data_IF_300704596813
#
_entry.id   IF_300704596813
#
_cell.length_a   1.000
_cell.length_b   1.000
_cell.length_c   1.000
_cell.angle_alpha   90.00
_cell.angle_beta   90.00
_cell.angle_gamma   90.00
#
_symmetry.space_group_name_H-M   'P 1'
#
loop_
_entity.id
_entity.type
_entity.pdbx_description
1 polymer ?
#
# COMPACT_ATOMS: atom_id res chain seq x y z
N UNK A 1 -11.16 -67.32 -24.84
CA UNK A 1 -11.42 -66.40 -23.81
C UNK A 1 -10.54 -65.71 -23.33
N UNK A 2 -10.82 -64.33 -23.49
CA UNK A 2 -9.58 -63.15 -22.96
C UNK A 2 -10.09 -62.76 -22.04
N UNK A 3 -8.82 -62.34 -21.18
CA UNK A 3 -9.10 -61.85 -19.81
C UNK A 3 -8.56 -60.45 -20.23
N UNK A 4 -9.78 -59.71 -19.75
CA UNK A 4 -9.55 -58.17 -19.38
C UNK A 4 -9.16 -58.09 -18.82
N UNK A 5 -8.08 -57.24 -18.42
CA UNK A 5 -7.36 -56.18 -17.57
C UNK A 5 -8.27 -54.99 -17.30
N UNK A 6 -8.45 -55.09 -15.79
CA UNK A 6 -9.24 -54.01 -15.16
C UNK A 6 -7.67 -53.21 -14.87
N UNK A 7 -7.33 -51.89 -15.71
CA UNK A 7 -5.97 -50.74 -15.22
C UNK A 7 -7.01 -49.91 -14.41
N UNK A 8 -6.50 -49.80 -13.47
CA UNK A 8 -6.97 -49.04 -12.17
C UNK A 8 -6.09 -47.57 -12.64
N UNK A 9 -6.92 -46.93 -13.64
CA UNK A 9 -6.35 -45.24 -13.41
C UNK A 9 -6.50 -44.62 -11.94
N UNK A 10 -5.07 -44.67 -11.60
CA UNK A 10 -5.20 -43.97 -10.63
C UNK A 10 -4.80 -42.28 -11.38
N UNK A 11 -5.86 -41.15 -10.43
CA UNK A 11 -5.96 -40.07 -10.35
C UNK A 11 -5.40 -39.09 -9.59
N UNK A 12 -4.28 -39.04 -10.36
CA UNK A 12 -2.81 -38.22 -9.74
C UNK A 12 -3.43 -36.61 -10.34
N UNK A 13 -4.01 -36.35 -8.78
CA UNK A 13 -4.41 -34.80 -8.31
C UNK A 13 -3.08 -34.32 -8.47
N UNK A 14 -2.65 -33.88 -9.57
CA UNK A 14 -1.35 -32.64 -9.53
C UNK A 14 -2.32 -31.41 -8.80
N UNK A 15 -2.09 -31.20 -7.99
CA UNK A 15 -2.20 -30.14 -6.96
C UNK A 15 -1.51 -29.00 -8.02
N UNK A 16 -2.45 -28.04 -8.31
CA UNK A 16 -2.50 -27.09 -9.09
C UNK A 16 -1.77 -26.11 -7.88
N UNK A 17 0.05 -25.97 -8.02
CA UNK A 17 0.59 -24.77 -7.42
C UNK A 17 0.26 -23.81 -8.05
N UNK A 18 -1.12 -22.69 -7.53
CA UNK A 18 -1.53 -21.50 -8.20
C UNK A 18 0.16 -20.78 -8.05
N UNK A 19 0.47 -20.21 -8.93
CA UNK A 19 2.17 -19.39 -9.19
C UNK A 19 1.19 -18.05 -9.49
N UNK A 20 1.36 -17.50 -8.60
CA UNK A 20 1.41 -15.64 -8.41
C UNK A 20 1.60 -14.89 -10.08
N UNK A 21 1.42 -14.12 -10.55
CA UNK A 21 1.60 -13.66 -11.61
C UNK A 21 3.23 -13.10 -11.27
N UNK A 22 3.54 -13.44 -12.83
CA UNK A 22 5.58 -12.84 -12.87
C UNK A 22 5.63 -11.20 -12.92
N UNK A 23 6.86 -11.58 -11.97
CA UNK A 23 7.21 -9.86 -12.18
C UNK A 23 8.10 -9.47 -13.14
N UNK A 24 7.46 -8.95 -14.12
CA UNK A 24 8.44 -8.66 -15.31
C UNK A 24 8.67 -9.89 -16.74
N UNK A 25 7.86 -10.56 -16.35
CA UNK A 25 7.67 -11.65 -17.11
C UNK A 25 8.64 -12.64 -16.85
N UNK A 26 9.59 -12.31 -15.80
CA UNK A 26 10.54 -13.06 -15.39
C UNK A 26 11.03 -14.01 -13.92
N UNK A 27 10.02 -13.20 -13.21
CA UNK A 27 10.48 -13.90 -11.80
C UNK A 27 8.72 -14.82 -11.44
N UNK A 28 9.09 -15.72 -10.51
CA UNK A 28 7.33 -16.09 -9.78
C UNK A 28 7.76 -15.54 -8.80
N UNK A 29 7.08 -14.70 -7.93
CA UNK A 29 7.28 -14.90 -6.41
C UNK A 29 6.56 -16.00 -6.03
N UNK A 30 7.33 -16.04 -4.81
CA UNK A 30 6.34 -17.19 -3.90
C UNK A 30 5.06 -16.57 -2.80
N UNK A 31 4.77 -15.60 -3.00
CA UNK A 31 3.80 -14.45 -2.29
C UNK A 31 3.56 -13.86 -3.26
N UNK A 32 1.84 -13.64 -2.43
CA UNK A 32 1.63 -11.90 -4.04
C UNK A 32 2.24 -10.87 -3.87
N UNK A 33 2.16 -10.35 -4.83
CA UNK A 33 3.22 -9.00 -4.40
C UNK A 33 2.32 -7.72 -5.07
N UNK A 34 1.19 -8.15 -5.40
CA UNK A 34 0.58 -7.34 -6.41
C UNK A 34 -0.20 -5.87 -5.53
N UNK A 35 -0.61 -6.09 -4.41
CA UNK A 35 -0.61 -4.96 -3.66
C UNK A 35 0.45 -4.18 -3.03
N UNK A 36 1.51 -4.94 -3.34
CA UNK A 36 2.61 -3.75 -2.57
C UNK A 36 3.34 -2.98 -3.85
N UNK A 37 3.20 -3.79 -5.22
CA UNK A 37 3.55 -2.93 -6.23
C UNK A 37 2.74 -2.07 -7.16
N UNK A 38 1.72 -2.25 -6.08
CA UNK A 38 0.35 -1.25 -7.05
C UNK A 38 0.74 -0.01 -6.92
N UNK A 39 2.20 0.75 -5.74
CA UNK A 39 2.53 1.76 -5.32
C UNK A 39 3.13 2.25 -6.41
N UNK A 40 3.44 1.19 -7.45
CA UNK A 40 4.06 2.09 -8.76
C UNK A 40 3.29 2.59 -9.82
N UNK A 41 1.60 2.22 -9.98
CA UNK A 41 0.90 2.94 -10.41
C UNK A 41 0.27 4.38 -9.62
N UNK A 42 -0.01 4.74 -8.18
CA UNK A 42 0.07 5.98 -7.06
C UNK A 42 1.64 6.97 -8.29
N UNK A 43 3.10 6.20 -8.52
CA UNK A 43 4.12 6.82 -8.76
C UNK A 43 4.01 7.11 -10.19
N UNK A 44 3.07 6.54 -11.07
CA UNK A 44 2.23 7.08 -12.80
C UNK A 44 1.66 8.13 -12.65
N UNK A 45 0.73 7.82 -11.79
CA UNK A 45 -0.38 9.05 -11.73
C UNK A 45 0.61 10.24 -10.94
N UNK A 46 0.85 10.49 -10.17
CA UNK A 46 1.92 11.34 -9.51
C UNK A 46 2.91 12.00 -10.90
N UNK A 47 3.64 11.46 -11.36
CA UNK A 47 4.24 12.32 -12.03
C UNK A 47 3.60 12.75 -13.92
N UNK A 48 2.21 11.84 -14.26
CA UNK A 48 1.17 12.63 -14.99
C UNK A 48 0.70 14.04 -14.06
N UNK A 49 0.54 14.48 -13.14
CA UNK A 49 0.04 15.37 -12.12
C UNK A 49 1.26 16.32 -12.28
N UNK A 50 2.60 15.85 -12.64
CA UNK A 50 3.51 17.07 -12.89
C UNK A 50 3.94 17.51 -14.19
N UNK A 51 3.44 16.78 -15.13
CA UNK A 51 3.42 17.39 -16.77
C UNK A 51 3.29 18.69 -17.02
N UNK A 52 2.37 19.30 -16.30
CA UNK A 52 1.22 20.52 -16.67
C UNK A 52 2.15 21.70 -16.06
N UNK A 53 3.12 21.46 -14.88
CA UNK A 53 4.29 22.35 -14.58
C UNK A 53 3.40 23.78 -13.82
N UNK A 54 2.34 23.40 -13.13
CA UNK A 54 1.53 24.69 -12.70
C UNK A 54 1.30 24.50 -11.15
N UNK A 55 1.02 25.23 -10.38
CA UNK A 55 0.95 25.36 -8.76
C UNK A 55 -0.45 24.39 -8.33
N UNK A 56 -1.03 23.74 -9.59
CA UNK A 56 -2.19 23.14 -8.74
C UNK A 56 -1.82 21.94 -9.34
N UNK A 57 -0.97 21.15 -10.52
CA UNK A 57 -0.50 20.80 -10.82
C UNK A 57 0.54 19.60 -9.72
N UNK A 58 0.96 20.78 -9.23
CA UNK A 58 1.74 20.30 -7.98
C UNK A 58 1.28 20.06 -6.91
N UNK A 59 -0.21 20.69 -6.43
CA UNK A 59 -0.95 20.73 -5.34
C UNK A 59 -1.49 19.24 -5.56
N UNK A 60 -1.57 18.66 -7.02
CA UNK A 60 -2.43 17.63 -7.17
C UNK A 60 -1.62 16.22 -7.33
N UNK A 61 0.10 16.41 -7.34
CA UNK A 61 0.83 15.42 -7.32
C UNK A 61 1.04 15.82 -5.69
N UNK A 62 1.21 16.09 -5.04
CA UNK A 62 1.14 16.06 -3.64
C UNK A 62 -0.03 15.32 -2.96
N UNK A 63 -0.86 16.07 -3.11
CA UNK A 63 -2.29 14.57 -3.07
C UNK A 63 -1.51 13.13 -3.20
N UNK A 64 -1.75 12.53 -4.40
CA UNK A 64 -1.30 11.34 -4.99
C UNK A 64 -0.26 10.62 -3.84
N UNK A 65 1.17 11.68 -4.00
CA UNK A 65 2.30 11.91 -3.08
C UNK A 65 1.78 11.20 -1.46
N UNK A 66 1.34 12.33 -0.97
CA UNK A 66 0.83 11.91 0.46
C UNK A 66 -0.29 10.97 0.82
N UNK A 67 -1.47 10.68 -0.09
CA UNK A 67 -2.60 10.22 0.34
C UNK A 67 -2.42 8.40 -0.33
N UNK A 68 -1.73 8.42 -1.58
CA UNK A 68 -1.59 7.24 -2.33
C UNK A 68 -3.14 7.22 -3.28
N UNK A 69 -3.53 6.19 -4.06
CA UNK A 69 -4.68 5.76 -4.11
C UNK A 69 -4.53 4.13 -4.61
N UNK A 70 -3.73 3.59 -4.54
CA UNK A 70 -3.51 2.15 -5.49
C UNK A 70 -3.14 0.86 -4.41
N UNK A 71 -2.69 0.99 -3.31
CA UNK A 71 -1.78 0.29 -2.44
C UNK A 71 -2.32 0.23 -1.11
N UNK A 72 -2.52 -0.75 -0.63
CA UNK A 72 -3.85 -1.11 0.99
C UNK A 72 -4.52 0.11 0.82
N UNK A 73 -5.64 -0.04 0.36
CA UNK A 73 -7.04 0.86 0.55
C UNK A 73 -7.85 0.43 1.31
N UNK A 74 -8.35 1.25 2.41
CA UNK A 74 -9.24 0.93 3.15
C UNK A 74 -10.21 2.15 3.44
N UNK A 75 -11.71 1.48 4.10
CA UNK A 75 -12.57 2.29 3.86
C UNK A 75 -12.80 2.30 5.64
N UNK A 76 -12.30 3.68 6.37
CA UNK A 76 -12.82 4.00 7.26
C UNK A 76 -14.57 4.39 8.05
N UNK A 77 -15.10 3.18 8.48
CA UNK A 77 -16.84 3.26 8.40
C UNK A 77 -16.99 3.75 9.62
N UNK A 78 -17.96 4.16 9.86
CA UNK A 78 -18.65 4.90 11.29
C UNK A 78 -20.11 3.77 11.34
N UNK A 79 -19.45 3.00 12.37
CA UNK A 79 -20.63 2.25 13.40
C UNK A 79 -21.45 2.70 14.03
N UNK A 80 -23.17 2.51 13.33
CA UNK A 80 -24.34 3.46 13.59
C UNK A 80 -24.70 2.17 14.91
N UNK A 81 -24.82 1.24 15.06
CA UNK A 81 -25.20 0.23 16.60
C UNK A 81 -24.51 -0.37 17.45
N UNK A 82 -22.97 -0.36 17.58
CA UNK A 82 -22.06 -0.67 18.44
C UNK A 82 -21.60 -1.93 17.23
N UNK A 83 -20.07 -2.05 17.96
CA UNK A 83 -19.77 -3.73 17.81
C UNK A 83 -20.56 -4.68 18.50
N UNK A 84 -20.58 -6.15 18.08
CA UNK A 84 -21.00 -6.80 18.72
C UNK A 84 -20.40 -7.32 19.45
N UNK A 85 -19.30 -7.28 19.63
CA UNK A 85 -18.06 -7.84 19.99
C UNK A 85 -16.53 -7.11 19.58
N UNK A 86 -15.23 -7.21 20.30
CA UNK A 86 -14.28 -7.00 19.92
C UNK A 86 -13.69 -7.70 18.33
N UNK A 87 -12.81 -6.73 17.84
CA UNK A 87 -13.23 -7.26 16.34
C UNK A 87 -11.43 -7.48 16.42
N UNK A 88 -10.51 -8.30 16.16
CA UNK A 88 -9.16 -8.51 15.75
C UNK A 88 -9.04 -8.02 14.58
N UNK A 89 -8.00 -7.48 14.55
CA UNK A 89 -7.04 -7.01 13.51
C UNK A 89 -7.33 -8.56 12.31
N UNK A 90 -6.94 -8.34 10.92
CA UNK A 90 -7.33 -9.40 10.29
C UNK A 90 -8.55 -10.33 10.13
N UNK A 91 -9.72 -9.67 10.48
CA UNK A 91 -11.00 -10.50 10.95
C UNK A 91 -11.27 -9.97 9.83
N UNK A 92 -11.99 -10.78 8.50
CA UNK A 92 -12.65 -10.87 7.59
C UNK A 92 -14.34 -10.53 7.79
N UNK A 93 -14.42 -9.46 6.86
CA UNK A 93 -15.95 -9.25 6.61
C UNK A 93 -16.34 -9.06 5.08
N UNK A 94 -17.98 -9.61 4.88
CA UNK A 94 -18.56 -9.29 3.72
C UNK A 94 -19.31 -8.21 3.22
N UNK A 95 -19.37 -7.63 2.88
CA UNK A 95 -20.17 -5.66 2.61
C UNK A 95 -20.50 -5.88 1.18
N UNK A 96 -21.63 -5.09 0.90
CA UNK A 96 -22.34 -5.00 -0.55
C UNK A 96 -21.58 -3.16 -1.42
N UNK A 97 -20.73 -3.93 -2.68
CA UNK A 97 -20.06 -2.75 -3.39
C UNK A 97 -21.45 -2.37 -4.00
N UNK A 98 -20.73 -0.96 -4.22
CA UNK A 98 -21.62 0.11 -5.03
C UNK A 98 -22.34 -0.51 -6.28
N UNK A 99 -21.33 -1.59 -7.21
CA UNK A 99 -22.21 -2.22 -7.84
C UNK A 99 -22.66 -3.71 -7.95
N UNK A 100 -23.37 -3.31 -6.51
CA UNK A 100 -24.10 -4.34 -6.05
C UNK A 100 -23.38 -5.94 -5.81
N UNK A 101 -22.06 -6.07 -5.80
CA UNK A 101 -21.70 -7.36 -6.11
C UNK A 101 -21.26 -7.40 -4.31
N UNK A 102 -21.18 -8.73 -3.60
CA UNK A 102 -20.53 -8.71 -2.08
C UNK A 102 -19.13 -8.63 -2.40
N UNK A 103 -18.79 -8.02 -1.78
CA UNK A 103 -17.26 -7.69 -1.39
C UNK A 103 -16.42 -7.78 -0.10
N UNK A 104 -15.47 -9.04 0.03
CA UNK A 104 -14.80 -9.41 0.94
C UNK A 104 -13.37 -7.99 1.46
N UNK A 105 -13.40 -7.52 2.73
CA UNK A 105 -12.77 -6.94 3.59
C UNK A 105 -12.23 -7.57 4.54
N UNK A 106 -10.94 -6.90 4.82
CA UNK A 106 -10.54 -7.21 6.03
C UNK A 106 -10.25 -6.48 6.97
N UNK A 107 -10.63 -6.46 8.81
CA UNK A 107 -10.04 -5.47 9.70
C UNK A 107 -8.39 -5.00 9.51
N UNK A 108 -8.26 -3.99 9.04
CA UNK A 108 -7.07 -3.32 8.88
C UNK A 108 -6.48 -3.40 10.40
N UNK A 109 -6.78 -2.52 11.24
CA UNK A 109 -6.45 -3.00 12.81
C UNK A 109 -7.38 -3.61 13.79
N UNK A 110 -7.12 -3.84 14.67
CA UNK A 110 -8.51 -4.09 15.86
C UNK A 110 -8.94 -3.00 16.31
N UNK A 111 -10.21 -3.51 16.74
CA UNK A 111 -11.09 -2.54 17.13
C UNK A 111 -12.11 -3.42 18.37
N UNK A 112 -11.91 -2.15 19.68
CA UNK A 112 -12.80 -2.74 20.79
C UNK A 112 -14.04 -2.49 20.74
N UNK A 113 -15.15 -3.35 21.50
CA UNK A 113 -16.93 -3.21 21.15
C UNK A 113 -17.37 -2.29 21.57
N UNK A 114 -16.58 -1.27 21.71
CA UNK A 114 -17.09 0.27 22.29
C UNK A 114 -16.46 1.39 21.14
N UNK A 115 -15.56 0.91 20.50
CA UNK A 115 -14.96 1.92 18.93
C UNK A 115 -16.59 1.70 17.82
N UNK A 116 -16.29 3.26 17.88
CA UNK A 116 -17.79 3.36 16.94
C UNK A 116 -17.11 3.24 15.20
N UNK A 117 -15.43 3.65 15.43
CA UNK A 117 -15.00 3.00 14.26
C UNK A 117 -14.48 2.47 13.63
N UNK A 118 -14.37 1.51 12.20
CA UNK A 118 -13.84 0.26 12.00
C UNK A 118 -13.10 0.41 10.54
N UNK A 119 -11.77 0.29 10.52
CA UNK A 119 -10.93 0.26 9.72
C UNK A 119 -10.78 -0.90 8.11
N UNK A 120 -11.64 -1.13 7.93
CA UNK A 120 -11.86 -2.01 6.77
C UNK A 120 -10.84 -1.98 5.29
N UNK A 121 -9.51 -2.90 5.20
CA UNK A 121 -9.38 -2.86 4.16
C UNK A 121 -9.91 -3.72 2.96
N UNK A 122 -10.03 -3.69 2.06
CA UNK A 122 -10.71 -3.89 0.32
C UNK A 122 -9.96 -5.36 0.16
N UNK A 123 -10.09 -6.25 -0.11
CA UNK A 123 -9.68 -7.13 -0.58
C UNK A 123 -8.70 -6.85 -2.49
N UNK A 124 -7.43 -7.33 -2.26
CA UNK A 124 -6.54 -7.24 -3.54
C UNK A 124 -6.71 -8.73 -4.14
N UNK A 125 -6.77 -7.92 -5.70
CA UNK A 125 -7.09 -8.97 -6.88
C UNK A 125 -5.72 -10.00 -6.67
N UNK A 126 -5.62 -10.85 -7.72
CA UNK A 126 -3.90 -11.59 -7.48
C UNK A 126 -3.44 -11.14 -8.66
N UNK A 127 -4.39 -10.48 -9.97
CA UNK A 127 -4.23 -9.75 -11.09
C UNK A 127 -3.41 -8.48 -11.05
N UNK A 128 -2.51 -7.73 -11.54
CA UNK A 128 -1.89 -6.90 -11.48
C UNK A 128 -2.50 -5.67 -12.26
N UNK A 129 -3.61 -5.98 -13.12
CA UNK A 129 -3.80 -5.22 -14.36
C UNK A 129 -5.47 -4.99 -13.54
N UNK A 130 -5.58 -5.45 -12.79
CA UNK A 130 -7.01 -5.05 -11.76
C UNK A 130 -7.20 -5.40 -10.22
N UNK A 131 -5.64 -5.34 -9.89
CA UNK A 131 -5.39 -5.46 -8.37
C UNK A 131 -6.42 -4.76 -7.37
N UNK A 132 -7.22 -3.80 -7.92
CA UNK A 132 -8.43 -2.96 -7.01
C UNK A 132 -9.53 -2.57 -7.43
N UNK A 133 -10.91 -2.73 -7.34
CA UNK A 133 -11.73 -1.83 -7.46
C UNK A 133 -12.07 -0.99 -7.01
N UNK A 134 -11.90 -0.29 -5.52
CA UNK A 134 -12.01 0.72 -4.91
C UNK A 134 -10.78 1.56 -4.66
N UNK A 135 -10.41 2.44 -5.83
CA UNK A 135 -9.14 3.16 -5.54
C UNK A 135 -9.64 5.14 -5.50
N UNK A 136 -9.64 5.53 -4.26
CA UNK A 136 -10.10 6.95 -4.03
C UNK A 136 -8.62 8.05 -3.63
N UNK A 137 -8.61 7.15 -2.19
CA UNK A 137 -6.85 8.43 -1.92
C UNK A 137 -7.42 9.69 -2.59
N UNK A 138 -5.51 9.95 -2.96
CA UNK A 138 -5.17 11.34 -3.40
C UNK A 138 -5.69 11.54 -4.71
N UNK A 139 -5.82 10.09 -5.52
CA UNK A 139 -6.49 10.37 -6.69
C UNK A 139 -7.20 11.50 -7.49
N UNK A 140 -6.43 12.04 -8.53
CA UNK A 140 -7.47 12.49 -9.19
C UNK A 140 -8.73 12.09 -9.57
N UNK A 141 -10.13 13.02 -9.88
CA UNK A 141 -11.21 12.20 -10.13
C UNK A 141 -11.64 11.52 -11.21
N UNK A 142 -10.64 11.42 -12.39
CA UNK A 142 -10.73 11.06 -13.72
C UNK A 142 -9.97 9.31 -12.88
N UNK A 143 -9.04 9.58 -12.48
CA UNK A 143 -8.68 7.98 -11.94
C UNK A 143 -8.59 7.37 -10.98
N UNK A 144 -10.21 7.59 -10.35
CA UNK A 144 -10.36 7.03 -9.17
C UNK A 144 -11.33 6.04 -9.62
N UNK A 145 -11.88 4.92 -8.69
CA UNK A 145 -12.51 3.63 -9.44
C UNK A 145 -13.49 3.51 -8.08
N UNK A 146 -14.60 4.11 -7.95
CA UNK A 146 -15.56 3.81 -6.97
C UNK A 146 -16.46 2.35 -7.27
N UNK A 147 -16.68 1.50 -8.25
CA UNK A 147 -17.69 0.57 -8.14
C UNK A 147 -17.22 -0.47 -7.65
N UNK A 148 -16.37 -0.61 -7.01
CA UNK A 148 -15.93 -2.18 -5.98
C UNK A 148 -15.76 -1.51 -4.93
N UNK A 149 -15.98 0.03 -4.67
CA UNK A 149 -16.23 0.31 -3.01
C UNK A 149 -17.27 0.03 -2.36
N UNK A 150 -17.34 0.15 -0.94
CA UNK A 150 -18.72 -0.48 -0.45
C UNK A 150 -19.63 1.10 -0.53
N UNK A 151 -20.43 0.45 -0.07
CA UNK A 151 -21.72 1.38 -0.55
C UNK A 151 -21.87 2.52 0.63
N UNK A 152 -22.26 3.67 0.99
CA UNK A 152 -22.20 4.85 1.74
C UNK A 152 -22.66 4.11 3.12
N UNK A 153 -24.08 3.53 2.78
CA UNK A 153 -24.76 2.97 4.22
C UNK A 153 -24.89 1.82 4.21
N UNK A 154 -24.98 0.46 5.30
CA UNK A 154 -25.26 -0.57 5.11
C UNK A 154 -24.52 -1.15 5.44
N UNK A 155 -24.72 -3.13 5.87
CA UNK A 155 -24.17 -3.86 6.98
C UNK A 155 -23.23 -4.71 5.96
N UNK A 156 -22.50 -5.28 7.09
CA UNK A 156 -21.09 -6.06 7.26
C UNK A 156 -21.55 -6.95 8.13
N UNK A 157 -21.48 -8.06 7.08
CA UNK A 157 -21.21 -9.53 8.06
C UNK A 157 -19.60 -10.19 8.46
N UNK A 158 -19.12 -10.11 9.71
CA UNK A 158 -18.33 -10.61 10.31
C UNK A 158 -18.01 -12.22 9.82
N UNK A 159 -16.98 -12.88 9.50
CA UNK A 159 -17.31 -14.16 9.07
C UNK A 159 -17.20 -15.23 10.45
N UNK A 160 -17.94 -15.88 10.30
CA UNK A 160 -18.49 -16.82 11.86
C UNK A 160 -19.39 -16.24 12.50
N UNK A 161 -20.01 -14.78 12.57
CA UNK A 161 -20.66 -14.06 13.04
C UNK A 161 -22.30 -14.11 12.01
N UNK A 162 -23.46 -14.00 12.65
CA UNK A 162 -24.68 -14.06 11.73
C UNK A 162 -25.40 -12.00 12.40
N UNK A 163 -24.25 -11.59 12.79
CA UNK A 163 -24.90 -10.45 13.82
C UNK A 163 -24.07 -9.62 12.53
N UNK A 164 -25.03 -8.72 11.85
CA UNK A 164 -24.89 -7.51 11.15
C UNK A 164 -24.65 -5.94 12.02
N UNK A 165 -23.64 -5.56 11.05
CA UNK A 165 -22.78 -4.45 12.06
C UNK A 165 -23.73 -3.48 11.03
N UNK A 166 -24.58 -2.59 11.33
CA UNK A 166 -24.68 -1.63 10.38
C UNK A 166 -23.62 -0.16 10.53
N UNK A 167 -23.24 0.18 8.88
CA UNK A 167 -22.50 1.32 9.11
C UNK A 167 -22.85 2.38 8.31
N UNK A 168 -22.11 3.72 8.43
CA UNK A 168 -21.92 4.70 7.26
C UNK A 168 -20.55 5.47 7.11
N UNK A 169 -20.43 5.94 5.79
CA UNK A 169 -19.04 6.53 5.50
C UNK A 169 -19.52 7.06 4.54
N UNK A 170 -18.68 8.29 3.95
CA UNK A 170 -18.27 9.22 2.72
C UNK A 170 -17.27 8.37 2.20
N UNK A 171 -18.11 7.66 0.94
CA UNK A 171 -16.93 6.96 0.04
C UNK A 171 -15.69 7.88 -0.46
N UNK A 172 -15.96 9.17 -0.81
CA UNK A 172 -15.20 10.09 -1.33
C UNK A 172 -13.69 10.64 -0.50
N UNK A 173 -14.24 10.46 0.71
CA UNK A 173 -13.45 11.45 2.30
C UNK A 173 -13.05 10.18 3.35
N UNK A 174 -13.69 8.91 2.98
CA UNK A 174 -13.54 8.03 4.33
C UNK A 174 -12.77 6.79 3.32
N UNK A 175 -12.32 6.75 2.18
CA UNK A 175 -11.49 6.18 1.65
C UNK A 175 -9.76 6.58 1.70
N UNK A 176 -9.13 6.07 2.25
CA UNK A 176 -7.44 6.10 2.15
C UNK A 176 -6.93 5.06 2.24
N UNK A 177 -5.83 5.16 1.71
CA UNK A 177 -4.59 4.08 1.64
C UNK A 177 -3.39 4.57 2.19
N UNK A 178 -3.29 3.00 2.98
CA UNK A 178 -1.64 2.94 3.95
C UNK A 178 -0.53 3.21 3.52
N UNK A 179 -0.23 2.51 1.80
CA UNK A 179 0.83 2.48 1.81
C UNK A 179 0.84 3.55 0.76
N UNK A 180 1.98 4.34 0.55
CA UNK A 180 2.10 5.96 -0.27
C UNK A 180 3.73 6.01 -0.30
N UNK A 181 3.82 6.56 -1.66
CA UNK A 181 5.17 7.23 -1.54
C UNK A 181 5.95 7.92 -0.40
N UNK A 182 5.06 8.45 -0.27
CA UNK A 182 5.24 9.34 1.27
C UNK A 182 5.97 8.25 2.46
N UNK A 183 4.58 7.32 2.51
CA UNK A 183 5.14 6.58 3.93
C UNK A 183 5.98 5.72 4.14
N UNK A 184 6.80 5.66 2.75
CA UNK A 184 8.51 5.27 2.09
C UNK A 184 9.38 5.75 2.97
N UNK A 185 8.98 7.11 3.03
CA UNK A 185 10.42 8.18 4.21
C UNK A 185 9.72 8.45 5.37
N UNK A 186 8.35 8.56 5.31
CA UNK A 186 7.71 8.95 6.46
C UNK A 186 7.67 8.04 7.83
N UNK A 187 7.69 6.54 7.65
CA UNK A 187 7.61 5.20 7.99
C UNK A 187 8.89 5.06 8.38
N UNK A 188 9.86 5.08 7.74
CA UNK A 188 11.53 4.85 7.47
C UNK A 188 12.15 4.88 9.12
N UNK A 189 11.53 5.22 10.17
CA UNK A 189 12.60 5.26 11.35
C UNK A 189 12.34 3.62 11.95
N UNK A 190 10.96 3.50 11.68
CA UNK A 190 10.37 2.05 12.05
C UNK A 190 10.62 1.06 10.87
N UNK A 191 10.51 1.10 9.61
CA UNK A 191 10.36 0.59 8.52
C UNK A 191 12.29 -0.30 8.29
N UNK A 192 13.44 0.56 8.33
CA UNK A 192 14.10 0.58 8.20
C UNK A 192 15.56 0.08 9.48
N UNK A 193 14.37 -0.58 9.74
CA UNK A 193 15.66 -1.74 11.04
C UNK A 193 15.20 -3.11 10.79
N UNK A 194 15.72 -3.88 11.54
CA UNK A 194 15.35 -5.16 11.98
C UNK A 194 14.38 -5.50 12.51
N UNK A 195 13.96 -6.66 12.41
CA UNK A 195 12.55 -7.45 13.40
C UNK A 195 12.94 -7.45 14.59
N UNK A 196 12.48 -6.80 15.61
CA UNK A 196 13.12 -6.45 16.75
C UNK A 196 13.71 -5.36 17.42
N UNK A 197 13.97 -4.48 16.39
CA UNK A 197 14.63 -2.90 16.50
C UNK A 197 15.94 -3.10 16.08
N UNK A 198 17.03 -2.21 17.23
CA UNK A 198 18.32 -1.95 16.62
C UNK A 198 19.09 -1.33 15.45
N UNK A 199 19.90 -0.53 15.25
CA UNK A 199 20.28 0.04 14.34
C UNK A 199 20.04 -0.30 12.73
N UNK A 200 19.68 1.28 12.21
CA UNK A 200 19.37 0.61 10.51
C UNK A 200 19.86 -0.20 10.02
N UNK A 201 19.63 -0.33 8.71
CA UNK A 201 20.29 -1.21 7.50
C UNK A 201 21.04 -0.22 6.84
N UNK A 202 22.12 -0.71 7.09
CA UNK A 202 23.66 -0.29 6.71
C UNK A 202 23.43 0.79 5.81
N UNK A 203 23.28 0.59 4.55
CA UNK A 203 22.81 1.22 3.19
C UNK A 203 22.18 3.01 3.79
N UNK A 204 20.82 2.50 4.87
CA UNK A 204 20.01 3.49 4.93
C UNK A 204 20.74 4.33 6.08
N UNK A 205 21.87 3.70 7.13
CA UNK A 205 22.47 4.20 7.83
C UNK A 205 22.99 5.52 7.61
N UNK A 206 23.93 5.20 6.01
CA UNK A 206 24.54 6.21 5.34
C UNK A 206 24.25 7.11 4.87
N UNK A 207 22.78 6.90 4.34
CA UNK A 207 22.05 8.24 4.12
C UNK A 207 21.53 9.15 5.65
N UNK A 208 20.95 8.73 6.66
CA UNK A 208 20.80 9.08 7.65
C UNK A 208 21.85 10.05 7.95
N UNK A 209 23.68 9.31 8.04
CA UNK A 209 24.56 9.80 8.36
C UNK A 209 24.74 10.91 7.73
N UNK A 210 25.02 11.14 6.47
CA UNK A 210 24.73 12.24 5.65
C UNK A 210 23.56 13.20 5.56
N UNK A 211 22.50 12.79 5.50
CA UNK A 211 21.25 14.29 5.80
C UNK A 211 21.17 14.70 7.32
N UNK A 212 21.36 13.55 8.41
CA UNK A 212 21.37 14.08 9.75
C UNK A 212 20.02 14.16 9.77
N UNK A 213 19.31 12.82 9.04
CA UNK A 213 17.68 13.11 9.35
C UNK A 213 17.10 12.07 8.77
N UNK A 214 16.19 10.87 8.81
CA UNK A 214 15.83 9.61 8.26
C UNK A 214 14.18 10.05 7.58
N UNK A 215 13.76 10.87 7.56
CA UNK A 215 12.57 11.40 7.02
C UNK A 215 13.48 12.35 5.66
N UNK A 216 14.35 12.31 4.82
CA UNK A 216 15.34 13.21 4.58
C UNK A 216 15.00 13.32 3.31
N UNK A 217 14.28 12.02 2.70
CA UNK A 217 13.42 11.64 1.45
C UNK A 217 12.05 12.38 1.10
N UNK A 218 11.45 12.86 2.27
CA UNK A 218 9.84 13.47 2.33
C UNK A 218 9.98 14.39 2.31
N UNK A 219 10.87 14.97 2.93
CA UNK A 219 11.65 16.70 3.00
C UNK A 219 11.98 17.03 1.58
N UNK A 220 13.08 16.38 0.74
CA UNK A 220 13.30 16.75 -0.17
C UNK A 220 11.80 16.98 -0.67
N UNK A 221 10.95 15.85 -1.42
CA UNK A 221 10.11 15.60 -2.11
C UNK A 221 8.91 17.08 -1.90
N UNK A 222 8.52 16.74 -0.60
CA UNK A 222 7.48 18.12 -0.21
C UNK A 222 8.48 19.02 -0.56
N UNK A 223 9.55 19.89 -0.36
CA UNK A 223 10.18 20.87 -0.86
C UNK A 223 9.93 21.10 -2.40
N UNK A 224 10.42 19.73 -3.20
CA UNK A 224 10.08 20.30 -4.01
C UNK A 224 8.33 20.57 -4.90
N UNK A 225 7.82 19.69 -4.34
CA UNK A 225 6.17 20.35 -4.61
C UNK A 225 5.79 21.38 -3.93
N UNK A 226 6.47 21.81 -2.48
CA UNK A 226 5.76 23.35 -2.00
C UNK A 226 6.47 24.49 -2.59
N UNK A 227 7.28 24.42 -3.33
CA UNK A 227 8.64 25.07 -3.97
C UNK A 227 9.16 26.14 -2.81
N UNK A 228 10.12 24.84 -1.91
CA UNK A 228 10.84 25.67 -1.16
C UNK A 228 11.86 25.00 -1.04
N UNK A 229 13.13 26.00 0.11
CA UNK A 229 13.96 24.87 0.70
C UNK A 229 13.70 23.62 1.50
N UNK A 230 15.37 23.29 1.50
CA UNK A 230 15.29 22.36 3.02
C UNK A 230 16.42 22.37 3.73
N UNK A 231 15.61 23.66 4.77
CA UNK A 231 16.58 23.55 5.96
C UNK A 231 16.86 23.08 6.84
N UNK A 232 16.14 21.87 7.19
CA UNK A 232 16.09 21.01 8.15
C UNK A 232 17.50 19.97 7.63
N UNK A 233 17.44 19.91 6.59
CA UNK A 233 18.76 19.08 6.64
C UNK A 233 20.02 19.49 6.57
N UNK A 234 21.29 18.67 7.40
CA UNK A 234 22.13 19.38 7.87
C UNK A 234 23.00 19.24 6.54
N UNK A 235 23.19 18.00 5.63
CA UNK A 235 24.06 18.10 4.22
C UNK A 235 22.54 17.38 3.49
N UNK A 236 23.00 18.38 1.98
CA UNK A 236 21.48 17.91 1.44
C UNK A 236 21.05 19.00 1.01
N UNK A 237 21.43 19.75 2.11
CA UNK A 237 20.38 21.74 1.89
C UNK A 237 20.71 21.53 0.49
N UNK A 238 19.61 22.25 -0.29
CA UNK A 238 19.04 22.86 -1.34
C UNK A 238 17.92 23.90 -1.53
N UNK A 239 18.36 25.02 -2.16
CA UNK A 239 17.34 25.61 -2.55
C UNK A 239 16.50 25.42 -3.46
N UNK A 240 15.21 24.67 -3.26
CA UNK A 240 14.40 24.04 -4.04
C UNK A 240 13.35 24.68 -4.82
N UNK A 241 13.43 26.14 -4.28
CA UNK A 241 12.36 27.15 -4.47
C UNK A 241 12.05 27.62 -6.41
N UNK A 242 10.85 27.95 -6.43
CA UNK A 242 10.67 28.34 -7.61
C UNK A 242 11.53 29.27 -8.12
N UNK A 243 12.24 30.56 -7.68
CA UNK A 243 12.74 31.47 -7.55
C UNK A 243 14.36 31.08 -8.20
N UNK A 244 14.65 29.78 -7.52
CA UNK A 244 16.26 29.45 -8.08
C UNK A 244 16.16 28.60 -8.82
N UNK A 245 14.78 27.34 -8.71
CA UNK A 245 15.21 26.26 -9.98
C UNK A 245 13.93 26.00 -10.80
N UNK A 246 13.21 26.92 -10.87
CA UNK A 246 11.94 26.74 -11.64
C UNK A 246 11.00 25.91 -11.74
N UNK A 247 9.73 25.40 -12.33
CA UNK A 247 9.25 24.24 -11.88
C UNK A 247 9.55 23.28 -12.97
N UNK A 248 10.53 23.13 -13.79
CA UNK A 248 11.53 22.36 -14.63
C UNK A 248 12.42 21.37 -13.56
N UNK A 249 12.75 22.55 -12.50
CA UNK A 249 14.12 21.60 -11.99
C UNK A 249 13.11 20.65 -10.51
N UNK A 250 12.02 21.77 -10.13
CA UNK A 250 11.01 21.34 -9.39
C UNK A 250 10.69 20.11 -9.47
N UNK A 251 10.18 19.91 -10.45
CA UNK A 251 9.05 18.43 -11.51
C UNK A 251 10.65 17.41 -11.13
N UNK A 252 11.94 17.43 -11.79
CA UNK A 252 12.77 16.53 -11.37
C UNK A 252 13.61 16.18 -10.13
N UNK A 253 13.21 17.50 -9.70
CA UNK A 253 13.79 16.63 -7.95
C UNK A 253 12.38 15.75 -7.51
N UNK A 254 11.08 16.47 -7.72
CA UNK A 254 10.19 15.56 -7.25
C UNK A 254 10.00 14.29 -7.58
N UNK A 255 10.17 13.98 -8.94
CA UNK A 255 9.86 12.78 -9.89
C UNK A 255 11.47 11.34 -9.05
N UNK A 256 12.45 12.01 -9.23
CA UNK A 256 13.88 11.47 -8.75
C UNK A 256 13.55 11.07 -7.60
N UNK A 257 13.43 12.68 -6.89
CA UNK A 257 13.12 11.75 -5.10
C UNK A 257 12.30 10.70 -5.31
N UNK A 258 10.88 10.86 -5.15
CA UNK A 258 10.00 9.83 -5.34
C UNK A 258 10.79 8.21 -5.66
N UNK A 259 11.24 8.38 -7.24
CA UNK A 259 11.80 6.85 -7.38
C UNK A 259 12.87 6.33 -6.51
N UNK A 260 13.78 7.39 -6.44
CA UNK A 260 15.42 6.70 -6.16
C UNK A 260 15.28 6.92 -4.50
N UNK A 261 15.33 7.95 -3.74
CA UNK A 261 15.02 8.46 -2.36
C UNK A 261 14.28 7.65 -1.41
N UNK A 262 12.71 7.59 -1.82
CA UNK A 262 11.82 7.11 -1.11
C UNK A 262 11.64 5.35 -1.71
N UNK A 263 10.95 5.01 -3.05
CA UNK A 263 10.75 3.97 -3.66
C UNK A 263 12.16 2.98 -3.62
N UNK A 264 13.09 3.46 -4.36
CA UNK A 264 14.12 2.86 -4.06
C UNK A 264 15.07 2.77 -2.61
N UNK A 265 14.85 3.43 -2.25
CA UNK A 265 15.31 3.03 -0.53
C UNK A 265 14.84 2.51 0.09
N UNK A 266 13.08 2.21 -0.05
CA UNK A 266 12.09 1.12 0.50
C UNK A 266 12.52 -0.45 -0.34
N UNK A 267 13.08 -0.74 -1.49
CA UNK A 267 13.43 -1.81 -2.35
C UNK A 267 14.70 -2.05 -2.22
N UNK A 268 15.89 -1.41 -1.60
CA UNK A 268 17.18 -2.00 -0.84
C UNK A 268 16.86 -2.61 0.62
N UNK A 269 15.84 -2.21 1.58
CA UNK A 269 15.17 -2.59 2.52
C UNK A 269 14.71 -3.73 2.54
N UNK A 270 13.66 -4.17 1.63
CA UNK A 270 13.15 -5.52 1.30
C UNK A 270 14.42 -6.72 1.38
N UNK A 271 15.28 -6.28 0.12
CA UNK A 271 16.42 -7.18 -0.06
C UNK A 271 17.41 -7.26 1.21
N UNK A 272 17.64 -6.17 2.29
CA UNK A 272 18.07 -6.37 3.47
C UNK A 272 17.46 -7.28 3.97
N UNK A 273 15.91 -6.85 4.31
CA UNK A 273 14.96 -7.87 5.17
C UNK A 273 15.07 -9.10 5.19
N UNK A 274 14.76 -9.82 3.79
CA UNK A 274 14.84 -10.72 2.94
C UNK A 274 16.32 -11.58 3.70
N UNK A 275 17.39 -11.20 3.72
CA UNK A 275 18.74 -11.45 4.16
C UNK A 275 18.72 -11.60 6.05
N UNK A 276 18.09 -10.90 6.93
CA UNK A 276 17.52 -10.98 8.16
C UNK A 276 16.88 -12.04 8.19
N UNK A 277 15.42 -12.14 7.53
CA UNK A 277 14.82 -13.26 7.36
C UNK A 277 15.53 -14.89 7.58
N UNK A 278 16.34 -14.52 6.05
CA UNK A 278 17.19 -16.10 5.87
C UNK A 278 17.80 -16.32 6.89
N UNK A 279 18.66 -15.46 7.67
CA UNK A 279 19.64 -15.79 8.63
C UNK A 279 18.41 -16.20 10.16
N UNK A 280 17.36 -15.61 10.33
CA UNK A 280 16.47 -15.98 11.58
C UNK A 280 16.35 -17.05 11.38
N UNK A 281 16.07 -17.93 10.26
CA UNK A 281 15.11 -19.20 9.58
C UNK A 281 13.49 -18.78 10.11
N UNK A 282 13.24 -17.94 10.00
CA UNK A 282 11.87 -17.27 10.10
C UNK A 282 10.66 -18.77 9.26
N UNK A 283 9.77 -18.87 9.64
CA UNK A 283 8.77 -19.46 9.57
C UNK A 283 8.15 -19.01 8.30
N UNK A 284 7.90 -19.68 7.00
CA UNK A 284 7.04 -19.21 6.26
C UNK A 284 5.37 -18.72 6.67
N UNK A 285 5.15 -17.43 6.24
CA UNK A 285 4.18 -16.74 6.51
C UNK A 285 4.56 -15.95 7.78
N UNK A 286 5.61 -15.68 8.24
CA UNK A 286 5.96 -15.03 9.39
C UNK A 286 7.11 -14.46 8.90
N UNK A 287 8.26 -14.43 7.56
CA UNK A 287 9.20 -14.06 7.46
C UNK A 287 8.90 -13.03 7.07
N UNK A 288 7.86 -12.26 5.75
CA UNK A 288 7.48 -11.14 5.36
C UNK A 288 6.33 -10.21 6.46
N UNK A 289 7.13 -9.07 7.46
CA UNK A 289 6.81 -8.49 8.17
C UNK A 289 5.48 -7.42 7.47
N UNK A 290 5.26 -7.52 6.01
CA UNK A 290 4.26 -6.72 5.37
C UNK A 290 3.28 -7.70 4.42
N UNK A 291 3.71 -9.27 4.58
CA UNK A 291 2.65 -9.77 4.03
C UNK A 291 1.00 -9.29 4.23
N UNK A 292 0.85 -9.43 3.18
CA UNK A 292 -1.11 -9.38 2.41
C UNK A 292 -1.14 -10.96 2.77
N UNK A 293 -2.05 -10.85 4.28
CA UNK A 293 -2.38 -11.94 4.51
C UNK A 293 -3.98 -11.14 4.18
#
# INVERSE_FOLDING_TARGET
>A
MMFRSVALSALLVAGVDASFEKVADRFTPLTSVTDHSAVSVDQTVFKAQLQDMTQMSFAAAKKVYVEGGNSKSVAAVQVTGGLPSDVAANSKFTGRGTDGSDITLTAYKSAEESDVGLQLKYGTSEVTADHLDCRVGGLPVSDRKIIGCLVNEGTLIMDGSSTPITYKYDLTENNFNERTLQGFSTKSNKSMRPVGGGSYFKIFQDFVDYYSDNEYADKIVMAALDGTDTPDLAMGRVDISSNNIGFDGRVEVAKKGTAYLNTGMYVLRELYDAIDDCNRLCKPGSCNDDSAV
#
